data_IF_023088920925
#
_entry.id   IF_023088920925
#
_cell.length_a   1.000
_cell.length_b   1.000
_cell.length_c   1.000
_cell.angle_alpha   90.00
_cell.angle_beta   90.00
_cell.angle_gamma   90.00
#
_symmetry.space_group_name_H-M   'P 1'
#
loop_
_entity.id
_entity.type
_entity.pdbx_description
1 polymer ?
#
# COMPACT_ATOMS: atom_id res chain seq x y z
N UNK A 1 65.97 37.33 -22.01
CA UNK A 1 65.34 37.27 -20.53
C UNK A 1 64.41 37.85 -20.23
N UNK A 2 63.59 36.72 -19.71
CA UNK A 2 63.92 35.84 -18.85
C UNK A 2 62.57 35.19 -19.35
N UNK A 3 62.03 33.92 -19.79
CA UNK A 3 61.51 32.96 -19.19
C UNK A 3 60.65 32.47 -18.14
N UNK A 4 59.32 32.18 -18.16
CA UNK A 4 58.56 31.53 -16.84
C UNK A 4 57.46 30.95 -17.39
N UNK A 5 57.86 30.04 -18.07
CA UNK A 5 56.22 28.80 -17.75
C UNK A 5 55.66 28.65 -16.56
N UNK A 6 54.47 28.54 -16.37
CA UNK A 6 53.22 28.50 -15.33
C UNK A 6 52.53 27.53 -15.65
N UNK A 7 52.23 26.09 -15.60
CA UNK A 7 51.25 25.11 -16.00
C UNK A 7 50.48 25.46 -15.17
N UNK A 8 49.00 25.44 -15.50
CA UNK A 8 47.69 25.61 -15.12
C UNK A 8 47.18 24.23 -15.25
N UNK A 9 46.90 23.82 -14.63
CA UNK A 9 46.22 22.32 -14.44
C UNK A 9 44.97 22.03 -14.57
N UNK A 10 44.30 21.63 -15.16
CA UNK A 10 42.88 21.17 -15.14
C UNK A 10 42.35 20.16 -13.93
N UNK A 11 41.39 21.25 -14.02
CA UNK A 11 40.31 20.48 -12.53
C UNK A 11 38.73 20.47 -13.04
N UNK A 12 38.81 19.17 -13.97
CA UNK A 12 37.36 18.78 -13.94
C UNK A 12 36.40 18.41 -12.45
N UNK A 13 35.81 18.67 -12.09
CA UNK A 13 34.77 18.86 -11.17
C UNK A 13 33.55 17.96 -11.70
N UNK A 14 34.05 17.03 -11.78
CA UNK A 14 32.82 16.55 -11.60
C UNK A 14 31.30 16.29 -10.74
N UNK A 15 30.51 17.17 -10.67
CA UNK A 15 29.49 17.77 -9.50
C UNK A 15 28.98 15.90 -9.85
N UNK A 16 29.02 15.18 -9.09
CA UNK A 16 28.26 13.93 -8.84
C UNK A 16 26.83 14.37 -7.88
N UNK A 17 26.12 14.12 -8.25
CA UNK A 17 25.00 14.81 -7.55
C UNK A 17 23.87 13.65 -7.03
N UNK A 18 23.99 13.68 -5.80
CA UNK A 18 23.28 12.33 -5.30
C UNK A 18 21.62 12.72 -5.61
N UNK A 19 20.77 11.34 -6.17
CA UNK A 19 20.02 10.68 -6.38
C UNK A 19 19.88 10.09 -5.23
N UNK A 20 18.91 11.38 -4.35
CA UNK A 20 18.45 10.64 -3.47
C UNK A 20 17.35 11.80 -2.84
N UNK A 21 16.55 11.73 -3.84
CA UNK A 21 15.41 12.71 -2.86
C UNK A 21 13.64 11.83 -4.47
N UNK A 22 13.59 11.34 -4.28
CA UNK A 22 12.41 10.37 -5.32
C UNK A 22 11.70 9.63 -4.86
N UNK A 23 11.78 9.45 -3.26
CA UNK A 23 11.13 8.23 -2.37
C UNK A 23 9.43 9.44 -1.84
N UNK A 24 9.83 10.83 -1.34
CA UNK A 24 8.44 11.64 -1.25
C UNK A 24 7.54 12.23 -1.86
N UNK A 25 7.48 11.89 -3.30
CA UNK A 25 6.38 12.29 -4.40
C UNK A 25 5.32 11.07 -4.82
N UNK A 26 5.67 10.36 -4.38
CA UNK A 26 4.97 8.62 -5.18
C UNK A 26 3.53 9.03 -4.63
N UNK A 27 2.83 8.54 -5.55
CA UNK A 27 1.53 8.58 -5.18
C UNK A 27 0.82 7.48 -4.50
N UNK A 28 0.51 6.75 -3.63
CA UNK A 28 -0.50 5.64 -2.90
C UNK A 28 -0.16 4.53 -3.79
N UNK A 29 -0.95 4.80 -5.20
CA UNK A 29 -0.77 3.65 -6.35
C UNK A 29 0.43 2.88 -6.52
N UNK A 30 1.51 4.60 -6.87
CA UNK A 30 2.53 3.82 -7.24
C UNK A 30 4.09 3.15 -6.48
N UNK A 31 3.13 3.96 -5.29
CA UNK A 31 4.54 3.10 -3.98
C UNK A 31 3.65 1.75 -3.93
N UNK A 32 2.63 1.13 -4.01
CA UNK A 32 2.15 0.10 -3.84
C UNK A 32 2.59 -0.71 -5.37
N UNK A 33 2.78 -0.01 -6.54
CA UNK A 33 3.38 -0.89 -7.57
C UNK A 33 4.82 -1.00 -8.03
N UNK A 34 5.46 -0.14 -6.93
CA UNK A 34 6.92 -0.16 -7.07
C UNK A 34 7.21 -1.81 -5.98
N UNK A 35 6.21 -1.99 -4.80
CA UNK A 35 6.15 -3.19 -3.84
C UNK A 35 5.15 -3.45 -4.00
N UNK A 36 4.49 -4.52 -4.45
CA UNK A 36 3.05 -4.88 -3.99
C UNK A 36 2.75 -5.90 -3.07
N UNK A 37 4.14 -6.24 -2.26
CA UNK A 37 4.16 -6.61 -0.82
C UNK A 37 4.28 -5.71 0.14
N UNK A 38 4.20 -4.52 0.25
CA UNK A 38 4.19 -3.51 0.91
C UNK A 38 2.69 -3.04 1.53
N UNK A 39 3.40 -3.42 2.64
CA UNK A 39 1.47 -2.36 3.93
C UNK A 39 2.03 -0.95 3.59
N UNK A 40 1.25 -0.32 3.42
CA UNK A 40 0.65 1.01 3.75
C UNK A 40 -0.02 1.38 4.18
N UNK A 41 0.65 2.83 4.92
CA UNK A 41 -0.04 3.34 6.20
C UNK A 41 -1.00 4.51 6.02
N UNK A 42 -2.14 4.34 6.38
CA UNK A 42 -3.52 4.83 5.72
C UNK A 42 -2.99 6.43 5.85
N UNK A 43 -2.35 7.33 6.01
CA UNK A 43 -2.16 8.19 6.06
C UNK A 43 -2.12 8.99 4.80
N UNK A 44 -2.66 10.09 4.44
CA UNK A 44 -2.79 10.75 2.73
C UNK A 44 -3.01 9.36 1.95
N UNK A 45 -3.94 8.33 2.25
CA UNK A 45 -4.62 7.38 1.14
C UNK A 45 -6.26 7.50 1.18
N UNK A 46 -6.83 7.76 -0.30
CA UNK A 46 -7.96 7.54 -0.21
C UNK A 46 -8.68 6.38 -0.51
N UNK A 47 -10.26 5.93 -1.10
CA UNK A 47 -10.02 4.68 -1.34
C UNK A 47 -9.83 4.74 -2.90
N UNK A 48 -10.25 6.37 -3.24
CA UNK A 48 -9.96 6.57 -5.12
C UNK A 48 -8.73 6.34 -5.44
N UNK A 49 -7.50 6.14 -4.65
CA UNK A 49 -6.55 6.39 -5.35
C UNK A 49 -6.22 4.78 -5.83
N UNK A 50 -6.82 4.03 -5.62
CA UNK A 50 -6.68 2.63 -5.97
C UNK A 50 -8.26 2.14 -6.93
N UNK A 51 -9.35 3.10 -7.35
CA UNK A 51 -9.97 2.79 -8.13
C UNK A 51 -10.17 1.98 -9.54
N UNK A 52 -10.87 1.20 -10.03
CA UNK A 52 -10.35 -0.06 -11.21
C UNK A 52 -8.91 -0.59 -11.19
N UNK A 53 -8.20 -0.14 -10.40
CA UNK A 53 -6.85 -0.21 -9.91
C UNK A 53 -6.50 -1.45 -9.31
N UNK A 54 -6.76 -1.72 -8.14
CA UNK A 54 -6.10 -2.39 -6.75
C UNK A 54 -7.26 -2.38 -5.75
N UNK A 55 -7.52 -3.84 -5.14
CA UNK A 55 -8.43 -4.12 -3.83
C UNK A 55 -8.02 -3.60 -2.60
N UNK A 56 -8.63 -2.57 -1.85
CA UNK A 56 -7.70 -1.81 -0.78
C UNK A 56 -8.32 -3.22 0.09
N UNK A 57 -7.33 -3.49 1.03
CA UNK A 57 -7.84 -4.46 2.39
C UNK A 57 -7.06 -3.44 3.32
N UNK A 58 -8.08 -2.84 4.30
CA UNK A 58 -7.86 -1.89 4.90
C UNK A 58 -8.15 -2.63 6.50
N UNK A 59 -7.06 -2.62 7.41
CA UNK A 59 -6.96 -2.72 8.71
C UNK A 59 -7.03 -1.73 9.74
N UNK A 60 -8.23 -1.88 10.70
CA UNK A 60 -8.25 -0.81 11.94
C UNK A 60 -8.17 -1.05 12.48
N UNK A 61 -7.75 -0.40 13.43
CA UNK A 61 -7.36 -0.73 14.82
C UNK A 61 -7.17 0.28 16.12
N UNK A 62 -7.33 0.67 17.67
CA UNK A 62 -7.09 1.74 18.24
C UNK A 62 -5.40 1.82 18.58
N UNK A 63 -4.55 1.15 18.36
CA UNK A 63 -3.03 1.40 18.71
C UNK A 63 -2.74 -0.42 17.86
N UNK A 64 -1.30 0.19 17.59
CA UNK A 64 -0.33 -0.81 16.89
C UNK A 64 0.27 -2.10 18.05
N UNK A 65 -0.51 -1.99 19.60
CA UNK A 65 -0.09 -2.90 20.12
C UNK A 65 -1.84 -3.83 20.66
N UNK A 66 -2.62 -3.45 19.90
CA UNK A 66 -4.32 -4.26 19.72
C UNK A 66 -3.71 -6.18 19.12
N UNK A 67 -4.02 -6.80 19.93
CA UNK A 67 -4.04 -8.28 19.65
C UNK A 67 -4.30 -9.01 18.62
N UNK A 68 -5.77 -8.40 17.94
CA UNK A 68 -6.07 -8.67 16.54
C UNK A 68 -5.62 -8.17 15.97
N UNK A 69 -4.91 -7.02 15.59
CA UNK A 69 -4.10 -6.31 14.96
C UNK A 69 -2.72 -6.80 14.47
N UNK A 70 -2.00 -7.32 15.30
CA UNK A 70 -1.22 -8.18 15.40
C UNK A 70 -1.22 -9.97 14.32
N UNK A 71 -2.04 -10.38 15.19
CA UNK A 71 -2.64 -11.67 14.47
C UNK A 71 -3.08 -11.44 13.24
N UNK A 72 -4.03 -10.49 12.96
CA UNK A 72 -4.39 -9.76 11.44
C UNK A 72 -3.39 -10.00 10.38
N UNK A 73 -2.21 -8.98 10.75
CA UNK A 73 -0.99 -8.47 10.49
C UNK A 73 -0.26 -10.01 9.74
N UNK A 74 0.15 -10.79 10.90
CA UNK A 74 0.76 -12.22 10.99
C UNK A 74 -0.11 -13.05 9.78
N UNK A 75 -1.34 -13.25 9.82
CA UNK A 75 -2.30 -13.71 8.62
C UNK A 75 -2.04 -13.43 6.97
N UNK A 76 -1.77 -11.92 7.02
CA UNK A 76 -1.99 -11.48 5.76
C UNK A 76 -0.15 -11.03 5.24
N UNK A 77 0.49 -11.09 5.91
CA UNK A 77 1.81 -11.29 5.45
C UNK A 77 2.49 -12.79 5.12
N UNK A 78 2.27 -13.68 5.98
CA UNK A 78 2.32 -15.06 5.36
C UNK A 78 1.60 -15.83 3.77
N UNK A 79 0.83 -14.96 3.80
CA UNK A 79 0.13 -15.39 2.30
C UNK A 79 0.13 -14.26 1.60
N UNK A 80 1.14 -13.23 1.25
CA UNK A 80 1.21 -11.85 0.62
C UNK A 80 0.87 -12.27 -0.78
N UNK A 81 1.64 -13.16 -1.50
CA UNK A 81 1.56 -13.61 -3.15
C UNK A 81 -0.02 -14.03 -3.31
N UNK A 82 -0.95 -14.59 -2.69
CA UNK A 82 -2.06 -14.87 -2.95
C UNK A 82 -2.98 -13.36 -2.86
N UNK A 83 -2.61 -12.22 -2.37
CA UNK A 83 -3.47 -11.10 -1.58
C UNK A 83 -2.93 -10.21 -3.15
N UNK A 84 -1.36 -10.36 -3.94
CA UNK A 84 -0.75 -9.60 -4.76
C UNK A 84 -1.40 -10.48 -6.04
N UNK A 85 -1.89 -11.20 -6.38
CA UNK A 85 -2.31 -12.13 -7.35
C UNK A 85 -3.64 -11.76 -7.95
N UNK A 86 -4.08 -10.94 -6.72
CA UNK A 86 -5.72 -10.27 -7.13
C UNK A 86 -5.61 -8.52 -6.80
N UNK A 87 -4.57 -8.15 -6.70
CA UNK A 87 -4.19 -7.07 -6.99
C UNK A 87 -4.64 -6.33 -5.50
N UNK A 88 -4.20 -7.13 -4.76
CA UNK A 88 -4.56 -6.48 -3.39
C UNK A 88 -3.77 -5.80 -3.20
N UNK A 89 -4.20 -4.46 -2.16
CA UNK A 89 -3.22 -3.11 -1.41
C UNK A 89 -3.34 -3.61 -0.31
N UNK A 90 -2.43 -4.17 0.98
CA UNK A 90 -2.58 -3.97 2.49
C UNK A 90 -2.13 -2.61 2.99
N UNK A 91 -3.58 -1.61 3.84
CA UNK A 91 -3.56 -0.46 4.29
C UNK A 91 -4.04 -0.73 5.85
N UNK A 92 -2.87 0.09 6.52
CA UNK A 92 -3.47 -0.18 8.07
C UNK A 92 -3.53 1.47 8.83
N UNK A 93 -4.52 1.58 9.91
CA UNK A 93 -4.57 2.57 10.56
C UNK A 93 -4.89 2.24 11.45
N UNK A 94 -3.92 2.70 12.75
CA UNK A 94 -3.74 2.30 14.00
C UNK A 94 -4.11 3.24 14.70
N UNK A 95 -3.94 4.55 14.32
CA UNK A 95 -4.15 5.66 15.25
C UNK A 95 -5.37 6.47 15.07
N UNK A 96 -6.65 5.92 15.80
CA UNK A 96 -7.99 6.87 15.52
C UNK A 96 -7.61 8.18 15.65
N UNK A 97 -6.60 9.10 16.30
CA UNK A 97 -5.97 10.08 16.53
C UNK A 97 -5.88 11.15 14.86
N UNK A 98 -5.21 10.30 14.29
CA UNK A 98 -4.98 10.97 12.87
C UNK A 98 -6.34 11.11 11.97
N UNK A 99 -7.38 10.61 12.04
CA UNK A 99 -8.38 10.89 11.28
C UNK A 99 -8.12 10.62 9.99
N UNK A 100 -7.29 9.97 9.76
CA UNK A 100 -7.27 9.36 7.91
C UNK A 100 -9.00 9.12 7.11
N UNK A 101 -8.40 9.68 6.09
CA UNK A 101 -9.81 9.79 5.29
C UNK A 101 -10.28 8.33 4.94
N UNK A 102 -9.74 7.36 5.10
CA UNK A 102 -10.23 5.75 4.99
C UNK A 102 -10.90 5.53 6.28
N UNK A 103 -10.31 5.97 7.69
CA UNK A 103 -11.32 5.83 8.76
C UNK A 103 -12.64 6.80 8.77
N UNK A 104 -12.54 8.24 8.42
CA UNK A 104 -13.97 9.21 8.29
C UNK A 104 -14.72 8.36 7.69
N UNK A 105 -14.40 7.24 6.31
CA UNK A 105 -15.68 7.29 5.30
C UNK A 105 -16.01 6.16 5.69
N UNK A 106 -14.94 5.27 6.49
CA UNK A 106 -15.62 3.49 7.24
C UNK A 106 -15.90 3.75 8.16
N UNK A 107 -15.41 4.40 8.87
CA UNK A 107 -15.96 4.59 10.57
C UNK A 107 -16.10 3.58 11.48
N UNK A 108 -14.75 3.11 10.77
CA UNK A 108 -14.36 1.66 11.80
C UNK A 108 -14.91 2.16 13.54
N UNK A 109 -14.83 0.78 14.50
CA UNK A 109 -15.28 0.89 15.79
C UNK A 109 -13.96 -0.55 16.43
N UNK A 110 -12.86 0.17 17.24
CA UNK A 110 -12.39 -0.32 17.37
C UNK A 110 -11.36 -1.45 16.85
N UNK A 111 -11.15 -2.66 16.38
CA UNK A 111 -10.19 -3.47 15.25
C UNK A 111 -11.76 -3.73 14.34
N UNK A 112 -11.50 -3.80 12.81
CA UNK A 112 -12.25 -3.79 11.62
C UNK A 112 -10.99 -3.89 10.88
N UNK A 113 -11.32 -5.60 9.88
CA UNK A 113 -10.61 -5.95 8.47
C UNK A 113 -12.08 -5.37 7.92
N UNK A 114 -11.80 -4.18 6.53
CA UNK A 114 -12.81 -3.67 5.16
C UNK A 114 -11.61 -4.35 4.01
N UNK A 115 -12.81 -4.82 3.56
CA UNK A 115 -12.17 -4.94 1.72
C UNK A 115 -13.12 -4.71 1.14
N UNK A 116 -12.36 -3.53 0.01
CA UNK A 116 -13.27 -2.73 -1.25
C UNK A 116 -12.64 -3.38 -2.06
N UNK A 117 -13.73 -3.37 -3.41
CA UNK A 117 -13.03 -3.77 -4.49
C UNK A 117 -12.61 -3.00 -5.67
N UNK A 118 -12.31 -3.39 -6.79
CA UNK A 118 -12.03 -2.36 -7.79
C UNK A 118 -12.73 -1.46 -7.92
N UNK A 119 -13.88 -1.25 -7.54
CA UNK A 119 -15.01 -0.75 -7.81
C UNK A 119 -15.73 0.71 -6.78
N UNK A 120 -14.51 0.47 -5.72
CA UNK A 120 -14.82 1.32 -4.67
C UNK A 120 -15.64 1.09 -3.92
N UNK A 121 -16.39 -0.19 -3.78
CA UNK A 121 -17.37 -0.08 -2.98
C UNK A 121 -16.93 -1.45 -1.91
N UNK A 122 -17.31 -1.28 -0.69
CA UNK A 122 -17.02 -1.94 0.32
C UNK A 122 -17.99 -3.44 0.10
N UNK A 123 -17.31 -4.72 0.30
CA UNK A 123 -17.49 -5.88 -0.11
C UNK A 123 -17.53 -6.71 1.24
N UNK A 124 -16.99 -6.35 2.06
CA UNK A 124 -17.46 -6.94 3.47
C UNK A 124 -16.46 -6.28 4.75
N UNK A 125 -16.73 -6.56 5.67
CA UNK A 125 -16.12 -5.75 7.11
C UNK A 125 -16.37 -7.11 7.94
N UNK A 126 -15.08 -6.85 9.01
CA UNK A 126 -15.05 -7.88 9.77
C UNK A 126 -14.56 -7.66 10.80
N UNK A 127 -15.52 -7.23 12.00
CA UNK A 127 -14.72 -6.97 13.69
C UNK A 127 -13.65 -7.81 14.25
N UNK A 128 -12.96 -8.62 13.28
CA UNK A 128 -12.00 -9.86 13.83
C UNK A 128 -11.43 -10.35 13.04
N UNK A 129 -10.02 -11.04 13.20
CA UNK A 129 -8.73 -11.26 12.14
C UNK A 129 -9.18 -12.49 11.25
N UNK A 130 -8.96 -12.24 9.92
CA UNK A 130 -9.69 -13.07 9.11
C UNK A 130 -8.69 -13.96 8.14
N UNK A 131 -8.87 -15.30 7.84
CA UNK A 131 -7.78 -15.76 7.04
C UNK A 131 -7.55 -15.63 5.96
N UNK A 132 -6.92 -15.10 5.53
CA UNK A 132 -6.58 -14.75 3.38
C UNK A 132 -6.93 -15.99 2.35
N UNK A 133 -7.14 -17.24 3.13
CA UNK A 133 -7.73 -17.83 2.01
C UNK A 133 -9.25 -17.62 2.00
N UNK A 134 -9.87 -17.33 3.12
CA UNK A 134 -11.09 -16.89 3.38
C UNK A 134 -11.27 -15.57 2.40
N UNK A 135 -10.50 -15.10 2.59
CA UNK A 135 -10.25 -13.71 1.79
C UNK A 135 -10.08 -13.44 0.38
N UNK A 136 -9.67 -14.70 0.21
CA UNK A 136 -9.07 -14.63 -1.43
C UNK A 136 -10.40 -15.12 -2.31
N UNK A 137 -10.89 -16.39 -1.18
CA UNK A 137 -12.43 -17.49 -1.84
C UNK A 137 -13.35 -15.73 -1.96
N UNK A 138 -13.64 -14.89 -1.01
CA UNK A 138 -14.20 -13.63 -0.95
C UNK A 138 -13.69 -12.78 -2.59
N UNK A 139 -13.07 -12.80 -2.58
CA UNK A 139 -12.65 -11.91 -3.96
C UNK A 139 -12.90 -12.82 -5.17
N UNK A 140 -12.20 -14.20 -5.24
CA UNK A 140 -12.70 -15.05 -6.71
C UNK A 140 -14.10 -14.81 -6.78
N UNK A 141 -15.20 -14.59 -5.69
CA UNK A 141 -16.53 -14.54 -6.28
C UNK A 141 -17.12 -13.51 -6.51
N UNK A 142 -16.39 -12.51 -6.95
CA UNK A 142 -16.89 -11.28 -7.01
C UNK A 142 -16.97 -11.12 -8.52
N UNK A 143 -18.05 -10.40 -9.34
CA UNK A 143 -18.56 -10.65 -10.88
C UNK A 143 -16.91 -9.65 -11.58
N UNK A 144 -16.57 -8.96 -11.51
CA UNK A 144 -15.45 -8.14 -12.04
C UNK A 144 -14.00 -9.34 -11.59
N UNK A 145 -13.75 -9.77 -10.40
CA UNK A 145 -12.63 -10.82 -10.45
C UNK A 145 -12.63 -12.05 -11.40
N UNK A 146 -14.28 -12.48 -11.36
CA UNK A 146 -14.61 -13.59 -12.77
C UNK A 146 -14.44 -13.11 -14.20
N UNK A 147 -14.60 -12.30 -14.18
CA UNK A 147 -14.31 -11.29 -15.75
C UNK A 147 -12.65 -11.06 -15.86
N UNK A 148 -12.09 -10.84 -14.80
CA UNK A 148 -10.29 -11.20 -15.04
C UNK A 148 -9.78 -12.18 -15.47
N UNK A 149 -10.33 -13.37 -14.91
CA UNK A 149 -10.11 -14.55 -14.64
C UNK A 149 -10.58 -15.34 -16.77
N UNK A 150 -11.39 -15.17 -16.23
CA UNK A 150 -11.90 -15.45 -18.22
C UNK A 150 -11.16 -14.39 -18.79
N UNK A 151 -10.79 -13.13 -19.23
CA UNK A 151 -10.33 -12.33 -19.75
C UNK A 151 -8.44 -12.76 -19.61
N UNK A 152 -8.35 -13.56 -19.22
CA UNK A 152 -6.79 -14.21 -18.41
C UNK A 152 -6.16 -13.15 -17.76
N UNK A 153 -6.25 -12.07 -17.05
CA UNK A 153 -6.18 -11.29 -16.16
C UNK A 153 -5.96 -11.75 -14.69
#
# INVERSE_FOLDING_TARGET
MNTRLVSLALAVLTAFAPAAHAVEDATPLARWQQDPTAVLQAEGIAIEDFHWLARPVVVFADSPADPRYREQMELLLDRMDELTARDVVVIVDTDPSARSALRTKLRPRGFMLVLIGKDGGVKLRKPFPWDVRELSRSIDKMPLRQQEIRDGQ
#
